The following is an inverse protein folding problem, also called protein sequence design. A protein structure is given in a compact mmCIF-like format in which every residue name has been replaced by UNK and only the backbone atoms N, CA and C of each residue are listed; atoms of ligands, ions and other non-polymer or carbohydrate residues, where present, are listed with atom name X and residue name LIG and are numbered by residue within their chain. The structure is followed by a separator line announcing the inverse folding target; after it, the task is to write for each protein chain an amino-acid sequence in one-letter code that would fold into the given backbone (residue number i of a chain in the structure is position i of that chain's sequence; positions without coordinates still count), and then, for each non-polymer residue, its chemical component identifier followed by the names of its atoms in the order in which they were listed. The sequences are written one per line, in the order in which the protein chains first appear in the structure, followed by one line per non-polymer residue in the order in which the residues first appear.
data_IF_805129871573
#
_entry.id   IF_805129871573
#
_cell.length_a   1.000
_cell.length_b   1.000
_cell.length_c   1.000
_cell.angle_alpha   90.00
_cell.angle_beta   90.00
_cell.angle_gamma   90.00
#
_symmetry.space_group_name_H-M   'P 1'
#
loop_
_entity.id
_entity.type
_entity.pdbx_description
1 polymer ?
#
# COMPACT_ATOMS: atom_id res chain seq x y z
N UNK A 1 -23.04 33.27 -28.93
CA UNK A 1 -22.43 32.44 -27.68
C UNK A 1 -20.95 33.04 -26.73
N UNK A 2 -20.81 32.52 -25.84
CA UNK A 2 -20.03 33.37 -25.52
C UNK A 2 -18.81 32.12 -25.48
N UNK A 3 -17.59 32.18 -25.77
CA UNK A 3 -16.36 30.93 -25.75
C UNK A 3 -16.49 30.31 -24.52
N UNK A 4 -16.85 29.08 -24.16
CA UNK A 4 -16.70 28.53 -22.93
C UNK A 4 -14.77 29.15 -22.38
N UNK A 5 -14.65 28.85 -21.45
CA UNK A 5 -13.17 29.12 -20.96
C UNK A 5 -12.28 28.24 -20.73
N UNK A 6 -11.05 27.92 -21.31
CA UNK A 6 -10.66 27.13 -21.37
C UNK A 6 -10.67 26.16 -20.43
N UNK A 7 -10.75 26.44 -19.38
CA UNK A 7 -10.69 25.12 -17.90
C UNK A 7 -12.01 24.65 -18.13
N UNK A 8 -13.06 25.28 -18.60
CA UNK A 8 -14.32 24.38 -18.38
C UNK A 8 -14.34 23.73 -19.65
N UNK A 9 -14.07 24.09 -20.90
CA UNK A 9 -13.67 23.50 -22.07
C UNK A 9 -12.91 22.04 -21.60
N UNK A 10 -12.13 22.12 -20.86
CA UNK A 10 -11.12 21.40 -20.60
C UNK A 10 -11.84 20.31 -19.57
N UNK A 11 -12.68 20.34 -18.73
CA UNK A 11 -13.09 19.81 -17.47
C UNK A 11 -14.46 18.64 -18.60
N UNK A 12 -15.35 19.68 -19.61
CA UNK A 12 -16.56 19.01 -19.92
C UNK A 12 -15.50 18.29 -21.38
N UNK A 13 -14.43 18.06 -21.54
CA UNK A 13 -13.82 17.21 -22.43
C UNK A 13 -13.90 15.77 -22.18
N UNK A 14 -13.89 15.68 -21.25
CA UNK A 14 -13.93 14.34 -20.76
C UNK A 14 -15.54 13.49 -20.69
N UNK A 15 -14.78 12.24 -20.69
CA UNK A 15 -16.62 11.42 -20.67
C UNK A 15 -16.61 11.24 -19.15
N UNK A 16 -18.18 10.48 -18.81
CA UNK A 16 -18.98 10.33 -17.43
C UNK A 16 -17.61 9.07 -17.04
N UNK A 17 -17.25 8.10 -18.02
CA UNK A 17 -17.05 7.07 -17.63
C UNK A 17 -15.35 7.37 -17.35
N UNK A 18 -14.58 8.23 -18.17
CA UNK A 18 -13.43 8.87 -17.46
C UNK A 18 -13.24 9.59 -16.51
N UNK A 19 -14.05 9.83 -15.87
CA UNK A 19 -14.35 10.68 -14.19
C UNK A 19 -14.29 10.09 -13.41
N UNK A 20 -15.21 8.47 -13.44
CA UNK A 20 -15.18 7.82 -12.61
C UNK A 20 -14.15 6.89 -12.55
N UNK A 21 -13.17 6.78 -13.71
CA UNK A 21 -11.87 6.09 -13.82
C UNK A 21 -11.28 7.15 -13.03
N UNK A 22 -11.01 8.43 -13.24
CA UNK A 22 -9.74 9.05 -12.36
C UNK A 22 -10.22 9.14 -10.93
N UNK A 23 -12.27 9.29 -10.66
CA UNK A 23 -12.32 9.44 -9.00
C UNK A 23 -12.03 7.85 -8.66
N UNK A 24 -12.05 6.97 -9.01
CA UNK A 24 -11.90 5.44 -8.19
C UNK A 24 -10.18 5.39 -7.87
N UNK A 25 -9.73 5.63 -9.43
CA UNK A 25 -8.05 5.81 -9.25
C UNK A 25 -7.70 6.71 -8.02
N UNK A 26 -8.04 7.57 -7.66
CA UNK A 26 -7.55 8.58 -6.28
C UNK A 26 -8.40 8.34 -5.52
N UNK A 27 -9.68 7.90 -5.20
CA UNK A 27 -9.92 7.00 -4.19
C UNK A 27 -8.72 6.01 -3.85
N UNK A 28 -8.95 5.12 -4.49
CA UNK A 28 -8.17 3.92 -4.20
C UNK A 28 -6.75 4.21 -3.98
N UNK A 29 -6.43 4.98 -4.44
CA UNK A 29 -4.54 5.63 -4.01
C UNK A 29 -4.99 6.03 -2.82
N UNK A 30 -5.64 7.46 -2.53
CA UNK A 30 -5.83 7.48 -0.97
C UNK A 30 -5.82 6.83 -0.13
N UNK A 31 -6.92 5.60 -0.25
CA UNK A 31 -7.01 4.36 0.66
C UNK A 31 -6.10 3.21 0.82
N UNK A 32 -5.39 3.52 0.11
CA UNK A 32 -4.28 3.26 0.17
C UNK A 32 -2.56 3.58 0.61
N UNK A 33 -2.43 5.06 0.77
CA UNK A 33 -1.74 5.87 0.82
C UNK A 33 -2.21 5.96 2.55
N UNK A 34 -3.71 5.88 3.21
CA UNK A 34 -4.02 6.05 4.44
C UNK A 34 -3.38 4.66 5.11
N UNK A 35 -3.30 3.42 4.58
CA UNK A 35 -2.51 2.18 5.26
C UNK A 35 -1.06 2.54 5.45
N UNK A 36 -0.58 3.27 4.66
CA UNK A 36 1.21 3.39 4.81
C UNK A 36 1.39 4.48 5.45
N UNK A 37 0.68 5.48 5.71
CA UNK A 37 0.91 6.41 6.66
C UNK A 37 1.31 5.70 7.70
N UNK A 38 0.23 4.60 8.34
CA UNK A 38 0.33 3.86 9.75
C UNK A 38 1.29 3.06 9.93
N UNK A 39 2.04 2.90 8.68
CA UNK A 39 3.58 2.14 9.17
C UNK A 39 4.78 2.69 9.26
N UNK A 40 4.65 4.03 8.87
CA UNK A 40 6.07 4.88 8.79
C UNK A 40 6.02 5.61 10.58
N UNK A 41 5.56 5.67 11.57
CA UNK A 41 5.57 6.68 12.62
C UNK A 41 6.35 5.34 13.60
N UNK A 42 6.08 4.30 13.42
CA UNK A 42 7.12 3.59 14.56
C UNK A 42 8.62 3.60 14.18
N UNK A 43 8.75 4.06 13.02
CA UNK A 43 10.91 4.51 12.81
C UNK A 43 11.08 5.34 13.22
N UNK A 44 10.37 6.87 13.45
CA UNK A 44 10.46 7.75 14.18
C UNK A 44 10.71 7.79 15.95
N UNK A 45 9.40 7.24 16.09
CA UNK A 45 8.81 7.34 17.38
C UNK A 45 10.27 6.47 18.25
N UNK A 46 10.84 5.36 17.58
CA UNK A 46 11.65 4.65 18.28
C UNK A 46 12.91 5.25 18.62
N UNK A 47 12.92 6.33 18.69
CA UNK A 47 14.16 7.68 18.75
C UNK A 47 13.79 8.11 20.40
N UNK A 48 12.19 8.20 20.13
CA UNK A 48 12.07 8.74 21.97
C UNK A 48 11.60 7.48 22.89
N UNK A 49 11.68 6.46 22.24
CA UNK A 49 11.41 5.14 23.11
C UNK A 49 12.84 4.62 23.74
N UNK A 50 13.56 5.21 22.89
CA UNK A 50 14.97 4.64 23.84
C UNK A 50 16.17 5.89 23.52
N UNK A 51 15.88 7.06 24.26
CA UNK A 51 17.14 8.19 24.03
C UNK A 51 18.17 7.70 24.80
N UNK A 52 19.40 8.06 23.91
CA UNK A 52 20.66 7.79 24.74
C UNK A 52 21.21 8.91 25.46
N UNK A 53 20.87 8.72 26.85
CA UNK A 53 21.12 10.11 28.25
C UNK A 53 22.61 9.78 27.81
N UNK A 54 22.86 11.39 26.94
CA UNK A 54 24.38 11.74 26.64
C UNK A 54 24.43 12.48 28.41
N UNK A 55 26.09 12.39 28.54
CA UNK A 55 25.65 12.56 29.88
C UNK A 55 25.84 14.12 30.32
N UNK A 56 24.30 14.38 31.29
CA UNK A 56 24.47 15.73 31.69
C UNK A 56 25.33 15.43 32.90
N UNK A 57 25.67 14.02 33.19
CA UNK A 57 26.90 13.97 34.21
C UNK A 57 28.32 14.37 33.89
N UNK A 58 28.63 14.73 32.47
CA UNK A 58 30.11 15.10 32.02
C UNK A 58 29.95 17.22 32.46
N UNK A 59 29.07 17.83 32.71
CA UNK A 59 29.01 19.54 32.30
C UNK A 59 28.76 19.29 34.13
N UNK A 60 27.75 18.75 34.60
CA UNK A 60 27.50 18.83 36.16
C UNK A 60 28.60 18.30 37.21
N UNK A 61 29.54 17.13 36.43
CA UNK A 61 30.46 16.67 37.45
C UNK A 61 31.75 17.69 37.62
N UNK A 62 32.11 18.65 36.49
CA UNK A 62 32.77 18.91 36.95
C UNK A 62 32.68 21.08 37.69
N UNK A 63 31.27 21.27 37.46
CA UNK A 63 30.37 21.94 38.49
C UNK A 63 30.38 21.73 39.76
N UNK A 64 30.23 20.28 40.15
CA UNK A 64 30.03 19.64 41.17
C UNK A 64 30.72 19.33 41.94
N UNK A 65 32.57 18.91 41.25
CA UNK A 65 33.56 18.55 41.66
C UNK A 65 34.12 20.01 42.34
N UNK A 66 33.81 20.69 42.00
CA UNK A 66 34.12 22.44 42.80
C UNK A 66 33.88 23.26 43.86
N UNK A 67 32.77 22.47 43.95
CA UNK A 67 31.33 22.51 45.14
C UNK A 67 31.62 21.76 46.08
N UNK A 68 31.67 20.21 45.67
CA UNK A 68 31.54 19.32 47.20
C UNK A 68 33.34 18.75 47.44
N UNK A 69 34.32 19.68 47.07
CA UNK A 69 35.12 19.73 47.84
C UNK A 69 35.17 20.22 49.51
N UNK A 70 33.83 21.05 49.97
CA UNK A 70 33.76 21.56 51.51
C UNK A 70 32.53 20.62 52.64
N UNK A 71 32.07 20.00 51.87
CA UNK A 71 30.71 19.35 53.01
C UNK A 71 30.10 17.75 53.05
N UNK A 72 30.75 17.13 53.87
CA UNK A 72 29.79 15.59 54.16
C UNK A 72 28.86 15.12 53.33
N UNK A 73 28.95 13.82 54.04
CA UNK A 73 28.38 12.48 52.81
C UNK A 73 26.37 13.20 52.45
N UNK A 74 26.02 13.26 51.37
CA UNK A 74 24.79 13.36 50.16
C UNK A 74 24.85 12.13 50.23
N UNK A 75 23.66 11.67 50.74
CA UNK A 75 22.87 10.42 50.40
C UNK A 75 22.68 10.38 48.77
N UNK A 76 23.04 9.23 48.19
CA UNK A 76 23.24 8.95 46.88
C UNK A 76 21.43 8.93 46.49
N UNK A 77 20.97 9.95 46.06
CA UNK A 77 19.28 9.68 45.07
C UNK A 77 19.27 8.89 44.64
N UNK A 78 18.25 7.64 44.98
CA UNK A 78 17.38 6.64 44.55
C UNK A 78 16.72 7.75 43.03
N UNK A 79 17.40 7.79 42.09
CA UNK A 79 16.48 7.85 40.89
C UNK A 79 17.30 8.20 39.64
N UNK A 80 17.43 7.46 39.42
CA UNK A 80 18.61 7.59 37.68
C UNK A 80 17.79 7.80 36.95
N UNK A 81 17.38 8.83 36.48
CA UNK A 81 17.11 9.48 35.26
C UNK A 81 16.42 8.98 34.34
N UNK A 82 15.31 7.76 34.02
CA UNK A 82 14.67 7.02 33.04
C UNK A 82 14.51 7.78 32.07
N UNK A 83 15.67 7.99 30.95
CA UNK A 83 15.72 8.97 30.11
C UNK A 83 14.86 8.21 28.93
N UNK A 84 13.97 6.90 28.92
CA UNK A 84 13.08 6.01 27.74
C UNK A 84 11.75 5.24 28.51
N UNK A 85 11.23 4.90 27.00
CA UNK A 85 9.94 4.95 27.37
C UNK A 85 10.15 3.18 27.72
N UNK A 86 9.46 2.80 28.96
CA UNK A 86 9.57 1.10 29.96
C UNK A 86 8.52 0.44 28.55
N UNK A 87 9.04 -0.65 28.01
CA UNK A 87 10.24 -1.51 28.41
C UNK A 87 11.20 -1.25 27.58
N UNK A 88 11.18 -0.45 26.60
CA UNK A 88 11.89 -0.25 25.28
C UNK A 88 13.36 0.52 26.40
N UNK A 89 13.28 0.94 27.49
CA UNK A 89 14.79 1.79 28.24
C UNK A 89 15.37 0.58 28.75
N UNK A 90 15.24 -0.77 28.48
CA UNK A 90 16.63 -1.74 28.91
C UNK A 90 17.43 -1.71 27.86
N UNK A 91 18.47 -2.62 28.43
CA UNK A 91 19.69 -2.93 27.58
C UNK A 91 19.52 -3.60 26.28
N UNK A 92 18.48 -4.27 26.30
CA UNK A 92 17.84 -5.20 24.76
C UNK A 92 16.54 -4.87 24.12
N UNK A 93 16.95 -3.23 24.28
CA UNK A 93 16.10 -2.26 23.40
C UNK A 93 16.15 -2.74 21.77
N UNK A 94 17.32 -2.78 21.70
CA UNK A 94 17.01 -2.95 20.09
C UNK A 94 16.61 -4.77 19.45
N UNK A 95 16.67 -5.56 20.55
CA UNK A 95 16.02 -6.16 20.17
C UNK A 95 14.33 -6.49 20.22
N UNK A 96 13.75 -5.83 21.85
CA UNK A 96 12.77 -5.27 21.89
C UNK A 96 11.59 -4.20 20.98
N UNK A 97 12.28 -3.38 19.77
CA UNK A 97 12.11 -2.62 19.12
C UNK A 97 12.05 -3.48 17.40
N UNK A 98 12.60 -4.24 17.22
CA UNK A 98 13.20 -5.59 16.39
C UNK A 98 11.86 -6.68 16.32
N UNK A 99 11.83 -6.99 17.67
CA UNK A 99 10.34 -8.01 18.07
C UNK A 99 9.00 -6.98 17.27
N UNK A 100 9.04 -5.58 17.80
CA UNK A 100 7.94 -5.43 17.44
C UNK A 100 7.62 -5.18 15.85
N UNK A 101 9.01 -4.80 15.16
CA UNK A 101 8.47 -4.66 13.62
C UNK A 101 8.60 -5.88 13.05
N UNK A 102 8.98 -6.99 13.66
CA UNK A 102 9.24 -8.50 13.08
C UNK A 102 7.50 -8.78 13.67
N UNK A 103 6.95 -8.73 14.47
CA UNK A 103 5.96 -9.20 14.81
C UNK A 103 4.62 -8.76 13.73
N UNK A 104 4.68 -7.63 13.47
CA UNK A 104 3.79 -6.70 12.35
C UNK A 104 3.74 -7.88 10.61
N UNK A 105 5.46 -7.50 10.82
CA UNK A 105 6.13 -8.08 9.12
C UNK A 105 5.28 -9.42 9.47
N UNK A 106 5.75 -10.40 10.01
CA UNK A 106 5.02 -11.62 9.99
C UNK A 106 3.46 -11.81 9.56
N UNK A 107 3.17 -11.11 10.79
CA UNK A 107 1.49 -11.24 10.77
C UNK A 107 0.64 -10.99 9.43
N UNK A 108 1.60 -9.82 9.09
CA UNK A 108 1.01 -8.98 7.46
C UNK A 108 1.41 -10.41 6.40
N UNK A 109 2.67 -11.13 6.66
CA UNK A 109 2.90 -11.86 5.76
C UNK A 109 1.92 -13.28 5.50
N UNK A 110 1.69 -13.99 6.42
CA UNK A 110 0.46 -14.97 6.58
C UNK A 110 -0.98 -14.38 6.41
N UNK A 111 -0.96 -12.77 6.83
CA UNK A 111 -2.47 -13.14 6.22
C UNK A 111 -2.82 -12.42 5.25
N UNK A 112 -1.67 -11.35 4.40
CA UNK A 112 -1.73 -11.20 3.01
C UNK A 112 -2.23 -12.95 2.24
N UNK A 113 -1.83 -14.03 2.49
CA UNK A 113 -1.92 -14.93 2.29
C UNK A 113 -3.71 -15.29 1.92
N UNK A 114 -4.05 -15.38 3.34
CA UNK A 114 -5.36 -15.39 4.03
C UNK A 114 -6.42 -14.63 3.06
N UNK A 115 -6.11 -13.70 3.18
CA UNK A 115 -6.79 -11.88 2.81
C UNK A 115 -7.00 -12.10 0.93
N UNK A 116 -5.79 -12.68 0.50
CA UNK A 116 -6.36 -12.97 -0.88
C UNK A 116 -8.06 -13.90 -1.06
N UNK A 117 -7.51 -15.21 -0.28
CA UNK A 117 -8.85 -16.18 -0.52
C UNK A 117 -9.67 -15.66 0.10
N UNK A 118 -9.90 -14.55 1.25
CA UNK A 118 -11.27 -14.19 2.05
C UNK A 118 -11.76 -13.32 1.36
N UNK A 119 -10.82 -12.41 0.38
CA UNK A 119 -11.35 -11.32 -0.35
C UNK A 119 -11.68 -11.32 -1.64
N UNK A 120 -11.72 -12.69 -1.94
CA UNK A 120 -12.49 -13.15 -3.73
C UNK A 120 -13.82 -13.43 -2.95
N UNK A 121 -14.08 -13.97 -1.90
CA UNK A 121 -15.86 -13.68 -1.74
C UNK A 121 -16.59 -13.23 -0.88
N UNK A 122 -15.74 -11.86 -0.79
CA UNK A 122 -16.71 -10.97 -0.27
C UNK A 122 -16.75 -9.84 -1.32
N UNK A 123 -17.76 -8.87 -1.52
CA UNK A 123 -17.54 -7.88 -2.04
C UNK A 123 -16.64 -6.57 -1.51
N UNK A 124 -16.06 -6.40 -1.97
CA UNK A 124 -14.76 -5.70 -2.10
C UNK A 124 -14.80 -4.19 -1.25
N UNK A 125 -16.04 -3.89 -1.46
CA UNK A 125 -16.55 -2.60 -0.49
C UNK A 125 -16.20 -2.78 0.96
N UNK A 126 -17.23 -3.82 1.43
CA UNK A 126 -17.18 -4.43 2.89
C UNK A 126 -15.75 -4.77 3.83
N UNK A 127 -15.00 -5.76 2.69
CA UNK A 127 -14.38 -6.46 3.36
C UNK A 127 -13.07 -5.37 3.13
N UNK A 128 -13.03 -4.14 2.53
CA UNK A 128 -11.66 -3.10 2.57
C UNK A 128 -12.24 -2.15 3.60
N UNK A 129 -13.58 -2.14 3.71
CA UNK A 129 -13.88 -1.25 4.64
C UNK A 129 -13.55 -1.25 6.06
N UNK A 130 -13.90 -2.82 6.45
CA UNK A 130 -14.06 -3.33 7.77
C UNK A 130 -12.91 -3.63 8.21
N UNK A 131 -11.47 -3.52 6.93
CA UNK A 131 -10.04 -3.60 7.49
C UNK A 131 -9.66 -2.73 7.86
N UNK A 132 -9.84 -1.23 6.88
CA UNK A 132 -9.59 0.08 6.98
C UNK A 132 -10.16 0.18 8.66
N UNK A 133 -11.33 1.03 9.39
CA UNK A 133 -11.48 0.59 10.62
C UNK A 133 -10.76 0.00 11.00
N UNK A 134 -10.78 -1.28 11.37
CA UNK A 134 -10.80 -2.25 12.25
C UNK A 134 -8.53 -1.80 12.40
N UNK A 135 -7.97 -1.27 11.04
CA UNK A 135 -6.80 -0.94 11.18
C UNK A 135 -6.47 0.22 11.66
N UNK A 136 -7.42 1.01 11.84
CA UNK A 136 -7.39 2.56 12.32
C UNK A 136 -7.54 2.30 13.44
N UNK A 137 -8.32 1.52 14.18
CA UNK A 137 -8.62 0.95 15.72
C UNK A 137 -7.37 0.69 16.48
N UNK A 138 -6.62 -0.72 15.79
CA UNK A 138 -5.45 -1.34 16.32
C UNK A 138 -4.13 -0.51 16.29
N UNK A 139 -4.16 0.75 14.98
CA UNK A 139 -3.02 1.44 15.04
C UNK A 139 -3.17 3.20 15.97
N UNK A 140 -4.75 3.61 16.27
CA UNK A 140 -4.68 4.05 17.54
C UNK A 140 -4.70 3.70 18.97
N UNK A 141 -4.88 2.39 19.41
CA UNK A 141 -4.31 1.10 20.07
C UNK A 141 -3.07 1.21 20.55
N UNK A 142 -2.34 1.32 19.81
CA UNK A 142 -0.51 1.81 19.94
C UNK A 142 -0.28 2.63 20.46
N UNK A 143 -0.71 3.78 19.81
CA UNK A 143 -0.96 5.28 20.64
C UNK A 143 -1.08 5.60 22.15
N UNK A 144 -2.58 4.68 22.00
CA UNK A 144 -3.09 5.18 23.32
C UNK A 144 -2.65 4.41 24.56
N UNK A 145 -0.98 3.83 24.54
CA UNK A 145 -0.21 2.96 25.04
C UNK A 145 0.12 3.91 25.99
N UNK A 146 0.62 5.46 25.15
CA UNK A 146 1.03 6.59 25.84
C UNK A 146 0.47 7.30 26.53
N UNK A 147 -1.09 7.21 26.70
CA UNK A 147 -1.86 8.16 27.16
C UNK A 147 -2.54 7.49 28.43
N UNK A 148 -2.71 6.16 28.68
CA UNK A 148 -2.72 4.90 29.37
C UNK A 148 -1.49 4.46 29.99
N UNK A 149 -0.85 5.20 30.07
CA UNK A 149 1.02 5.27 30.55
C UNK A 149 1.35 3.32 30.52
N UNK A 150 1.21 2.82 29.88
CA UNK A 150 0.92 1.42 29.59
C UNK A 150 2.71 0.28 29.27
N UNK A 151 3.11 -0.19 30.26
CA UNK A 151 4.42 -0.13 30.39
C UNK A 151 4.54 -1.94 29.60
N UNK A 152 3.40 -2.59 29.57
CA UNK A 152 3.33 -4.07 28.71
C UNK A 152 4.04 -4.14 27.56
N UNK A 153 5.28 -5.12 27.33
CA UNK A 153 5.55 -5.29 25.91
C UNK A 153 4.13 -6.15 24.99
N UNK A 154 3.56 -6.55 25.50
CA UNK A 154 2.71 -7.67 25.20
C UNK A 154 1.28 -6.78 24.24
N UNK A 155 1.12 -5.85 25.14
CA UNK A 155 0.01 -5.24 24.44
C UNK A 155 1.07 -4.47 23.46
N UNK A 156 1.82 -3.72 23.00
CA UNK A 156 2.32 -3.40 22.03
C UNK A 156 2.31 -4.54 20.53
N UNK A 157 2.92 -5.28 20.99
CA UNK A 157 3.25 -6.58 20.34
C UNK A 157 1.71 -7.59 19.76
N UNK A 158 0.90 -7.33 20.96
CA UNK A 158 -0.55 -7.68 20.36
C UNK A 158 -1.08 -6.61 19.38
N UNK A 159 -0.90 -5.63 19.44
CA UNK A 159 -1.49 -4.48 18.83
C UNK A 159 -0.80 -4.14 17.49
N UNK A 160 0.56 -4.92 17.20
CA UNK A 160 1.38 -4.62 15.96
C UNK A 160 0.24 -5.81 14.80
N UNK A 161 0.32 -7.15 15.95
CA UNK A 161 -0.03 -8.20 15.09
C UNK A 161 -1.52 -8.26 14.43
N UNK A 162 -2.61 -7.26 15.17
CA UNK A 162 -3.37 -7.64 14.98
C UNK A 162 -3.75 -6.59 14.29
N UNK A 163 -3.12 -5.71 14.05
CA UNK A 163 -2.78 -4.67 13.16
C UNK A 163 -2.62 -5.27 11.54
N UNK A 164 -1.07 -5.61 11.78
CA UNK A 164 -0.24 -6.61 10.65
C UNK A 164 -1.62 -7.75 9.92
N UNK A 165 -2.35 -8.24 10.57
CA UNK A 165 -3.38 -8.68 9.98
C UNK A 165 -4.65 -8.50 9.34
N UNK A 166 -5.23 -7.27 9.74
CA UNK A 166 -6.55 -6.49 9.40
C UNK A 166 -5.75 -5.48 8.06
N UNK A 167 -4.55 -5.16 7.90
CA UNK A 167 -4.35 -4.40 6.87
C UNK A 167 -3.65 -5.10 5.90
N UNK A 168 -3.86 -6.33 5.71
CA UNK A 168 -3.43 -7.10 4.48
C UNK A 168 -4.93 -7.10 4.07
N UNK A 169 -5.96 -6.76 4.37
CA UNK A 169 -7.24 -6.56 3.21
C UNK A 169 -7.18 -5.44 2.53
N UNK A 170 -6.18 -4.25 2.47
CA UNK A 170 -5.56 -3.24 1.79
C UNK A 170 -5.34 -3.84 0.35
N UNK A 171 -4.28 -4.13 -0.25
CA UNK A 171 -3.82 -4.63 -1.29
C UNK A 171 -4.42 -5.60 -2.20
N UNK A 172 -4.88 -6.52 -1.82
CA UNK A 172 -5.87 -7.41 -2.69
C UNK A 172 -7.05 -6.77 -2.86
N UNK A 173 -7.60 -6.37 -2.60
CA UNK A 173 -9.13 -5.26 -2.73
C UNK A 173 -8.81 -4.09 -3.68
N UNK A 174 -7.81 -3.24 -3.53
CA UNK A 174 -7.08 -2.05 -3.95
C UNK A 174 -6.69 -2.55 -5.43
N UNK A 175 -5.80 -3.31 -5.60
CA UNK A 175 -5.51 -4.01 -7.26
C UNK A 175 -6.38 -4.34 -7.49
N UNK A 176 -7.74 -5.25 -7.05
CA UNK A 176 -8.39 -6.19 -7.67
C UNK A 176 -9.35 -4.59 -8.51
N UNK A 177 -9.80 -3.69 -7.71
CA UNK A 177 -10.26 -2.40 -8.22
C UNK A 177 -9.65 -1.62 -9.26
N UNK A 178 -8.72 -1.89 -8.99
CA UNK A 178 -7.75 -1.25 -10.25
C UNK A 178 -7.97 -1.69 -11.51
N UNK A 179 -7.73 -3.06 -11.17
CA UNK A 179 -7.60 -4.52 -12.60
C UNK A 179 -9.18 -4.23 -13.23
N UNK A 180 -10.07 -4.11 -12.45
CA UNK A 180 -11.76 -4.03 -13.27
C UNK A 180 -11.94 -3.01 -13.84
N UNK A 181 -11.37 -0.94 -13.30
CA UNK A 181 -11.42 -0.10 -13.78
C UNK A 181 -10.32 0.05 -14.78
N UNK A 182 -9.56 -0.13 -15.09
CA UNK A 182 -8.11 0.35 -16.07
C UNK A 182 -8.05 -1.26 -17.11
N UNK A 183 -8.50 -2.02 -16.93
CA UNK A 183 -7.96 -3.54 -17.37
C UNK A 183 -6.34 -3.64 -18.62
N UNK A 184 -6.47 -3.75 -19.30
CA UNK A 184 -4.89 -4.02 -20.00
C UNK A 184 -4.15 -3.44 -20.58
N UNK A 185 -4.31 -2.19 -20.67
CA UNK A 185 -3.76 -0.93 -21.62
C UNK A 185 -2.60 -0.22 -20.92
N UNK A 186 -1.16 0.13 -21.23
CA UNK A 186 -0.91 0.80 -20.78
C UNK A 186 -0.05 0.82 -18.61
N UNK A 187 -0.50 -0.11 -18.40
CA UNK A 187 0.07 -0.95 -17.06
C UNK A 187 0.84 -0.51 -16.11
N UNK A 188 1.77 -0.49 -17.14
CA UNK A 188 3.31 0.06 -16.16
C UNK A 188 3.15 1.57 -15.80
N UNK A 189 2.61 2.42 -16.40
CA UNK A 189 2.78 3.87 -16.12
C UNK A 189 1.23 4.12 -15.19
N UNK A 190 0.36 3.26 -15.19
CA UNK A 190 -0.28 3.57 -14.56
C UNK A 190 -0.47 3.13 -13.11
N UNK A 191 -0.06 2.01 -12.98
CA UNK A 191 0.26 1.40 -12.27
C UNK A 191 2.10 2.08 -11.27
N UNK A 192 2.27 3.02 -12.00
CA UNK A 192 3.51 3.62 -11.42
C UNK A 192 3.32 4.70 -10.81
N UNK A 193 2.11 5.50 -11.50
CA UNK A 193 1.81 6.59 -11.29
C UNK A 193 0.89 6.05 -9.81
N UNK A 194 0.20 5.21 -9.82
CA UNK A 194 -0.88 4.53 -8.78
C UNK A 194 -0.18 4.01 -7.45
N UNK A 195 0.96 3.69 -7.51
CA UNK A 195 2.09 2.48 -6.52
C UNK A 195 2.43 3.95 -5.62
N UNK A 196 2.99 4.92 -6.63
CA UNK A 196 3.07 6.34 -5.76
C UNK A 196 2.53 7.07 -4.51
N UNK A 197 1.12 6.01 -4.10
CA UNK A 197 0.72 6.08 -2.96
C UNK A 197 1.57 5.39 -1.52
N UNK A 198 2.09 4.91 -1.91
CA UNK A 198 3.35 4.41 -0.67
C UNK A 198 4.25 5.13 -0.62
N UNK A 199 4.42 5.43 -1.30
CA UNK A 199 5.68 7.32 -1.41
C UNK A 199 4.85 8.12 -0.23
N UNK A 200 3.64 8.60 -0.95
CA UNK A 200 2.96 9.56 -0.92
C UNK A 200 1.81 8.80 0.76
N UNK A 201 1.90 7.94 1.30
CA UNK A 201 1.21 7.84 2.25
C UNK A 201 3.07 7.48 3.91
N UNK A 202 4.13 7.12 3.25
CA UNK A 202 5.09 7.04 3.51
C UNK A 202 5.33 8.51 4.26
N UNK A 203 5.41 9.36 3.46
CA UNK A 203 5.79 10.68 3.75
C UNK A 203 5.03 11.69 4.57
N UNK A 204 3.51 11.50 4.13
CA UNK A 204 2.54 11.84 5.10
C UNK A 204 3.03 11.40 6.70
N UNK A 205 3.27 10.30 6.69
CA UNK A 205 3.08 8.98 8.19
C UNK A 205 4.12 9.60 8.98
N UNK A 206 5.51 9.91 8.06
CA UNK A 206 6.72 10.39 8.36
C UNK A 206 6.32 11.71 9.06
N UNK A 207 5.72 13.22 8.53
CA UNK A 207 5.17 14.32 8.83
C UNK A 207 4.39 14.28 9.76
N UNK A 208 3.53 13.26 10.08
CA UNK A 208 2.73 13.37 11.51
C UNK A 208 3.42 13.25 12.67
N UNK A 209 4.18 11.67 12.47
CA UNK A 209 5.04 11.33 13.62
C UNK A 209 5.82 12.55 13.99
N UNK A 210 6.80 12.69 13.03
CA UNK A 210 8.04 14.53 13.40
C UNK A 210 7.23 15.11 14.28
N UNK A 211 5.79 15.68 13.84
CA UNK A 211 5.39 16.67 14.47
C UNK A 211 4.93 16.23 16.36
N UNK A 212 4.71 14.89 16.53
CA UNK A 212 4.16 14.68 17.92
C UNK A 212 5.24 14.10 18.37
N UNK A 213 6.07 13.75 17.69
CA UNK A 213 7.64 12.42 18.44
C UNK A 213 7.93 13.32 19.77
N UNK A 214 8.08 14.61 19.75
CA UNK A 214 9.11 15.25 20.91
C UNK A 214 8.02 15.64 22.30
N UNK A 215 6.49 15.70 22.09
CA UNK A 215 5.79 16.24 22.38
C UNK A 215 4.62 14.79 23.01
N UNK A 216 4.11 14.47 22.18
CA UNK A 216 3.15 13.56 22.79
C UNK A 216 3.19 12.43 21.26
N UNK A 217 4.55 11.40 21.48
CA UNK A 217 4.31 10.50 20.76
C UNK A 217 3.26 9.19 20.41
N UNK A 218 2.31 9.35 21.12
CA UNK A 218 0.94 8.40 21.14
C UNK A 218 0.43 8.87 19.85
N UNK A 219 0.36 10.51 20.27
CA UNK A 219 -0.20 11.16 18.43
C UNK A 219 -0.03 10.65 17.07
N UNK A 220 1.23 10.48 17.69
CA UNK A 220 2.26 9.63 15.66
C UNK A 220 0.85 8.43 15.73
N UNK A 221 0.75 8.07 16.08
CA UNK A 221 -0.29 6.62 15.65
C UNK A 221 -1.70 7.03 15.96
N UNK A 222 -2.17 7.67 16.88
CA UNK A 222 -3.68 7.89 16.79
C UNK A 222 -4.12 9.03 15.50
N UNK A 223 -3.25 9.69 15.47
CA UNK A 223 -3.63 10.48 13.70
C UNK A 223 -3.97 9.99 12.74
N UNK A 224 -3.27 8.88 12.81
CA UNK A 224 -3.36 8.00 11.44
C UNK A 224 -4.09 7.32 11.59
N UNK A 225 -4.47 6.28 12.89
CA UNK A 225 -5.62 5.43 13.30
C UNK A 225 -7.04 6.27 12.44
N UNK A 226 -7.13 7.38 13.30
CA UNK A 226 -8.29 8.12 12.82
C UNK A 226 -8.73 8.35 11.42
N UNK A 227 -6.77 8.66 10.88
CA UNK A 227 -7.23 9.30 9.12
C UNK A 227 -8.03 7.63 8.42
N UNK A 228 -7.37 6.70 9.33
CA UNK A 228 -7.44 5.51 8.22
C UNK A 228 -9.29 5.32 8.92
N UNK A 229 -9.81 5.65 9.78
CA UNK A 229 -10.75 4.82 10.20
C UNK A 229 -11.72 6.31 9.03
N UNK A 230 -11.17 7.28 9.47
CA UNK A 230 -12.24 8.21 8.20
C UNK A 230 -12.11 7.73 6.86
N UNK A 231 -10.64 7.27 5.98
CA UNK A 231 -11.10 6.78 4.74
C UNK A 231 -11.59 5.08 4.78
N UNK A 232 -12.09 4.95 5.81
CA UNK A 232 -12.31 3.60 5.80
C UNK A 232 -14.22 3.96 5.67
N UNK A 233 -14.48 4.63 6.38
CA UNK A 233 -16.09 5.04 6.08
C UNK A 233 -16.20 5.81 4.51
N UNK A 234 -15.24 6.32 4.08
CA UNK A 234 -15.23 6.96 2.87
C UNK A 234 -15.41 6.09 2.08
N UNK A 235 -14.39 4.86 1.91
CA UNK A 235 -14.62 3.52 1.03
C UNK A 235 -15.67 2.89 0.97
N UNK A 236 -16.67 3.14 2.42
CA UNK A 236 -17.64 2.63 2.06
C UNK A 236 -18.84 3.08 1.51
N UNK A 237 -19.04 4.40 1.74
CA UNK A 237 -19.88 5.51 1.33
C UNK A 237 -19.59 5.92 -0.29
N UNK A 238 -18.48 5.57 -0.75
CA UNK A 238 -17.81 5.83 -2.35
C UNK A 238 -17.23 5.09 -3.32
N UNK A 239 -16.88 3.29 -2.67
CA UNK A 239 -15.93 2.48 -3.49
C UNK A 239 -17.13 2.00 -4.61
N UNK A 240 -16.53 2.24 -5.83
CA UNK A 240 -17.40 1.19 -6.85
C UNK A 240 -16.17 0.10 -7.50
N UNK A 241 -17.15 -1.36 -7.31
CA UNK A 241 -16.66 -2.43 -7.03
C UNK A 241 -16.30 -2.51 -9.11
N UNK A 242 -17.52 -2.54 -9.78
CA UNK A 242 -16.87 -2.74 -11.16
C UNK A 242 -17.88 -1.22 -12.09
N UNK A 243 -17.27 -1.15 -12.95
CA UNK A 243 -17.70 0.35 -13.85
C UNK A 243 -19.39 -0.09 -14.59
N UNK A 244 -19.75 -1.98 -14.42
CA UNK A 244 -21.34 -2.09 -14.39
C UNK A 244 -22.17 -2.16 -13.51
N UNK A 245 -21.74 -1.24 -12.35
CA UNK A 245 -22.03 -1.23 -11.61
C UNK A 245 -23.20 0.07 -11.23
N UNK A 246 -22.74 1.14 -12.38
CA UNK A 246 -22.90 2.31 -12.43
C UNK A 246 -24.59 2.05 -13.31
N UNK A 247 -24.23 1.78 -14.44
CA UNK A 247 -25.37 1.10 -15.59
C UNK A 247 -26.39 0.59 -14.88
N UNK A 248 -26.44 -0.28 -13.99
CA UNK A 248 -27.34 -1.12 -13.47
C UNK A 248 -28.38 -0.18 -12.61
N UNK A 249 -27.96 1.09 -12.35
CA UNK A 249 -28.24 1.96 -11.66
C UNK A 249 -29.51 3.35 -12.14
N UNK A 250 -28.62 3.36 -13.57
CA UNK A 250 -29.45 4.41 -15.00
C UNK A 250 -30.81 3.87 -15.11
N UNK A 251 -30.89 2.79 -14.96
CA UNK A 251 -32.50 2.24 -16.01
C UNK A 251 -33.19 2.18 -14.23
N UNK A 252 -34.25 3.26 -14.71
CA UNK A 252 -35.62 3.48 -13.45
C UNK A 252 -36.64 2.62 -14.59
N UNK A 253 -36.74 1.55 -13.64
CA UNK A 253 -38.06 0.51 -13.90
C UNK A 253 -39.36 1.22 -14.20
N UNK A 254 -39.48 1.53 -15.54
CA UNK A 254 -40.99 1.84 -15.76
C UNK A 254 -41.44 0.67 -16.30
N UNK A 255 -42.14 0.05 -15.49
CA UNK A 255 -42.99 -1.15 -15.55
C UNK A 255 -43.80 -0.54 -14.43
N UNK A 256 -44.61 0.21 -14.19
CA UNK A 256 -46.02 0.52 -13.31
C UNK A 256 -47.11 -0.63 -13.75
N UNK A 257 -47.68 -1.35 -11.96
CA UNK A 257 -48.55 -1.94 -12.70
C UNK A 257 -48.40 -3.22 -12.86
N UNK A 258 -48.88 -4.34 -11.92
CA UNK A 258 -50.13 -4.89 -11.19
C UNK A 258 -49.46 -5.86 -10.44
N UNK A 259 -50.06 -5.39 -9.25
CA UNK A 259 -50.63 -6.39 -8.10
C UNK A 259 -51.42 -7.67 -8.50
N UNK A 260 -50.93 -9.08 -8.47
CA UNK A 260 -51.73 -9.92 -8.28
C UNK A 260 -50.58 -11.25 -7.26
N UNK A 261 -51.04 -11.57 -6.34
CA UNK A 261 -50.79 -12.75 -5.49
C UNK A 261 -50.40 -13.99 -6.08
N UNK A 262 -49.56 -14.84 -5.81
CA UNK A 262 -50.15 -16.70 -6.34
C UNK A 262 -48.27 -17.14 -6.34
N UNK A 263 -48.40 -18.11 -5.43
CA UNK A 263 -46.54 -18.87 -5.78
C UNK A 263 -47.01 -19.53 -7.29
N UNK A 264 -45.97 -19.71 -8.20
CA UNK A 264 -45.95 -20.29 -9.04
C UNK A 264 -44.51 -20.72 -9.43
N UNK A 265 -43.69 -21.38 -9.81
CA UNK A 265 -42.83 -22.19 -10.10
C UNK A 265 -41.91 -21.38 -11.35
N UNK A 266 -40.65 -21.54 -11.25
CA UNK A 266 -39.95 -20.73 -12.85
C UNK A 266 -39.52 -22.18 -13.39
N UNK A 267 -40.34 -22.10 -13.86
CA UNK A 267 -40.31 -22.58 -15.62
C UNK A 267 -39.50 -21.85 -16.84
N UNK A 268 -38.36 -21.77 -17.49
CA UNK A 268 -37.74 -21.81 -17.80
C UNK A 268 -38.66 -22.08 -19.56
N UNK A 269 -39.36 -20.85 -19.97
CA UNK A 269 -39.96 -21.43 -21.78
C UNK A 269 -38.79 -20.53 -22.48
N UNK A 270 -37.71 -21.09 -23.14
CA UNK A 270 -37.60 -20.96 -24.11
C UNK A 270 -38.37 -19.88 -25.74
N UNK A 271 -38.08 -19.00 -26.07
CA UNK A 271 -39.03 -18.16 -27.20
C UNK A 271 -38.11 -18.81 -28.57
N UNK A 272 -38.63 -19.39 -29.38
CA UNK A 272 -38.06 -19.61 -30.79
C UNK A 272 -38.37 -18.86 -32.00
N UNK A 273 -37.71 -18.28 -32.82
CA UNK A 273 -37.95 -17.32 -33.73
C UNK A 273 -38.74 -16.97 -34.67
N UNK A 274 -38.38 -15.61 -35.18
CA UNK A 274 -38.99 -15.05 -36.15
C UNK A 274 -38.64 -13.79 -36.96
N UNK A 275 -38.30 -14.20 -38.19
CA UNK A 275 -37.27 -13.16 -38.91
C UNK A 275 -37.63 -12.09 -39.15
N UNK A 276 -37.70 -10.72 -39.73
CA UNK A 276 -37.67 -9.54 -40.58
C UNK A 276 -36.51 -8.82 -40.90
N UNK A 277 -35.92 -8.44 -41.96
CA UNK A 277 -35.14 -7.42 -42.57
C UNK A 277 -35.45 -6.41 -42.45
N UNK A 278 -34.58 -5.42 -42.63
CA UNK A 278 -33.92 -4.35 -43.43
C UNK A 278 -32.73 -3.28 -43.08
N UNK A 279 -31.61 -3.24 -43.83
CA UNK A 279 -30.22 -2.20 -44.11
C UNK A 279 -30.18 -1.43 -43.22
N UNK A 280 -28.27 -1.42 -43.47
CA UNK A 280 -27.43 -0.71 -43.24
C UNK A 280 -26.83 0.81 -42.95
N UNK A 281 -25.95 1.02 -42.87
CA UNK A 281 -24.50 0.63 -42.94
C UNK A 281 -23.44 0.60 -41.67
N UNK A 282 -22.69 0.03 -41.88
CA UNK A 282 -21.38 -0.18 -40.67
C UNK A 282 -20.02 0.80 -40.93
N UNK A 283 -19.66 1.48 -39.50
CA UNK A 283 -18.56 1.47 -39.13
C UNK A 283 -17.97 0.46 -39.39
N UNK A 284 -16.03 0.99 -39.47
CA UNK A 284 -14.85 -0.42 -39.69
C UNK A 284 -14.07 -0.01 -38.22
N UNK A 285 -14.55 -0.25 -37.01
CA UNK A 285 -13.91 -0.10 -35.66
C UNK A 285 -13.93 -1.76 -34.87
N UNK A 286 -15.30 -2.40 -35.24
CA UNK A 286 -15.59 -3.35 -34.68
C UNK A 286 -15.39 -4.62 -35.18
N UNK A 287 -14.55 -5.11 -35.83
CA UNK A 287 -14.41 -6.11 -36.63
C UNK A 287 -12.73 -7.58 -36.19
N UNK A 288 -12.40 -6.49 -34.85
CA UNK A 288 -10.58 -7.40 -34.33
C UNK A 288 -11.67 -7.95 -33.36
N UNK A 289 -12.90 -8.39 -33.09
CA UNK A 289 -13.35 -8.90 -31.78
C UNK A 289 -13.97 -10.25 -31.93
N UNK A 290 -14.11 -10.40 -32.97
CA UNK A 290 -14.97 -11.77 -33.66
C UNK A 290 -14.41 -12.42 -34.85
N UNK A 291 -13.20 -12.74 -35.18
CA UNK A 291 -12.88 -13.63 -35.52
C UNK A 291 -11.68 -14.46 -34.69
N UNK A 292 -13.09 -15.93 -34.09
CA UNK A 292 -12.06 -17.05 -34.14
C UNK A 292 -13.23 -18.00 -33.58
N UNK A 293 -14.60 -18.18 -34.15
CA UNK A 293 -15.36 -19.02 -33.96
C UNK A 293 -16.07 -19.06 -35.45
N UNK A 294 -15.61 -19.38 -36.75
CA UNK A 294 -16.09 -20.89 -37.25
C UNK A 294 -15.09 -20.94 -38.24
N UNK A 295 -14.37 -22.66 -37.87
CA UNK A 295 -14.37 -23.69 -38.90
C UNK A 295 -14.36 -24.76 -37.65
N UNK A 296 -15.10 -25.59 -38.05
CA UNK A 296 -14.30 -26.97 -38.26
C UNK A 296 -16.42 -27.49 -38.38
N UNK A 297 -17.13 -28.28 -39.77
CA UNK A 297 -17.98 -28.88 -40.25
C UNK A 297 -17.74 -30.27 -39.76
N UNK A 298 -18.86 -30.98 -39.02
CA UNK A 298 -19.51 -32.02 -39.46
C UNK A 298 -18.46 -33.59 -39.55
N UNK A 299 -18.96 -34.58 -38.74
CA UNK A 299 -19.31 -35.36 -38.87
C UNK A 299 -19.89 -36.63 -37.48
N UNK A 300 -21.03 -36.90 -37.76
CA UNK A 300 -21.82 -37.82 -37.08
C UNK A 300 -21.64 -38.95 -37.24
N UNK A 301 -21.50 -39.16 -36.05
CA UNK A 301 -22.14 -41.13 -35.59
C UNK A 301 -22.03 -41.56 -34.39
N UNK A 302 -23.47 -42.35 -33.47
CA UNK A 302 -23.54 -43.00 -32.73
C UNK A 302 -23.27 -43.22 -31.28
N UNK A 303 -24.32 -42.65 -30.49
CA UNK A 303 -24.41 -42.62 -28.57
C UNK A 303 -23.76 -43.46 -28.07
N UNK A 304 -23.88 -44.00 -26.60
CA UNK A 304 -25.02 -43.30 -25.79
C UNK A 304 -24.45 -42.83 -24.79
N UNK A 305 -24.53 -41.39 -23.85
CA UNK A 305 -24.94 -41.03 -22.35
C UNK A 305 -23.66 -41.55 -20.99
N UNK A 306 -23.35 -40.28 -20.43
CA UNK A 306 -23.18 -39.92 -19.48
C UNK A 306 -23.27 -38.35 -19.10
N UNK A 307 -24.24 -38.33 -18.43
CA UNK A 307 -25.00 -36.85 -17.89
C UNK A 307 -23.73 -35.79 -17.28
N UNK A 308 -24.02 -34.34 -17.69
CA UNK A 308 -23.49 -32.77 -16.98
C UNK A 308 -22.52 -32.43 -17.04
N UNK A 309 -22.45 -31.45 -18.35
CA UNK A 309 -21.51 -31.00 -18.45
C UNK A 309 -22.69 -29.32 -18.30
N UNK A 310 -22.11 -29.12 -16.80
CA UNK A 310 -22.35 -27.50 -16.39
C UNK A 310 -21.19 -26.86 -16.41
N UNK A 311 -21.38 -25.88 -17.10
CA UNK A 311 -20.60 -24.19 -17.20
C UNK A 311 -18.85 -24.41 -16.75
N UNK A 312 -18.30 -24.15 -17.56
CA UNK A 312 -16.81 -23.75 -17.22
C UNK A 312 -17.09 -22.47 -17.00
N UNK A 313 -16.93 -22.29 -15.60
CA UNK A 313 -16.40 -21.14 -14.81
C UNK A 313 -14.67 -21.83 -15.03
N UNK A 314 -13.71 -20.75 -14.92
CA UNK A 314 -12.58 -21.17 -14.93
C UNK A 314 -12.12 -21.34 -13.83
N UNK A 315 -12.07 -23.05 -13.14
CA UNK A 315 -11.13 -23.35 -12.10
C UNK A 315 -10.65 -22.47 -11.47
N UNK A 316 -10.51 -21.83 -10.28
CA UNK A 316 -9.09 -21.18 -9.43
C UNK A 316 -8.02 -22.16 -9.70
N UNK A 317 -7.08 -21.03 -9.96
CA UNK A 317 -5.63 -21.89 -9.86
C UNK A 317 -5.10 -22.12 -8.22
N UNK A 318 -5.01 -23.05 -8.20
CA UNK A 318 -3.98 -23.72 -7.08
C UNK A 318 -2.47 -23.05 -6.75
N UNK A 319 -2.37 -22.94 -5.61
CA UNK A 319 -1.41 -22.51 -4.96
C UNK A 319 -0.06 -22.96 -6.01
N UNK A 320 0.15 -24.32 -6.13
CA UNK A 320 1.16 -25.22 -6.63
C UNK A 320 0.99 -24.56 -8.22
N UNK A 321 -0.29 -24.33 -8.49
CA UNK A 321 -0.32 -24.18 -10.17
C UNK A 321 0.14 -22.96 -10.32
N UNK A 322 0.04 -22.43 -9.55
CA UNK A 322 0.44 -20.65 -9.60
C UNK A 322 2.11 -20.31 -9.71
N UNK A 323 2.76 -21.13 -8.46
CA UNK A 323 4.28 -21.18 -8.43
C UNK A 323 4.81 -21.70 -10.13
N UNK A 324 3.98 -22.58 -10.79
CA UNK A 324 4.36 -23.86 -12.27
C UNK A 324 4.25 -22.16 -13.22
N UNK A 325 3.64 -21.30 -13.27
CA UNK A 325 3.90 -20.27 -13.84
C UNK A 325 5.23 -20.03 -13.99
N UNK A 326 5.87 -19.74 -15.21
CA UNK A 326 7.14 -19.20 -16.31
C UNK A 326 7.22 -17.71 -15.29
N UNK A 327 8.01 -17.50 -14.83
CA UNK A 327 8.49 -15.98 -14.15
C UNK A 327 8.14 -15.76 -12.72
N UNK A 328 7.09 -16.50 -12.06
CA UNK A 328 6.14 -16.20 -10.64
C UNK A 328 7.73 -16.28 -9.63
N UNK A 329 8.22 -17.37 -9.65
CA UNK A 329 9.45 -17.33 -8.89
C UNK A 329 10.65 -17.18 -8.89
N UNK A 330 11.16 -16.12 -10.04
CA UNK A 330 11.53 -15.12 -10.70
C UNK A 330 11.46 -14.07 -9.34
N UNK A 331 10.20 -13.65 -10.37
CA UNK A 331 9.98 -12.31 -9.90
C UNK A 331 9.89 -12.17 -8.16
N UNK A 332 9.44 -13.28 -7.58
CA UNK A 332 8.97 -13.43 -6.19
C UNK A 332 10.37 -13.62 -5.71
N UNK A 333 11.03 -14.04 -6.14
CA UNK A 333 12.65 -13.91 -5.26
C UNK A 333 13.33 -12.21 -5.46
N UNK A 334 13.52 -11.96 -6.83
CA UNK A 334 13.37 -10.35 -7.05
C UNK A 334 12.96 -8.89 -6.15
N UNK A 335 11.36 -9.75 -5.87
CA UNK A 335 10.76 -8.99 -4.87
C UNK A 335 11.16 -9.22 -3.22
N UNK A 336 11.44 -10.23 -3.30
CA UNK A 336 11.86 -10.29 -1.50
C UNK A 336 13.19 -9.68 -1.28
N UNK A 337 14.19 -9.18 -2.51
CA UNK A 337 15.35 -8.92 -2.50
C UNK A 337 14.92 -7.41 -2.42
N UNK A 338 14.57 -6.40 -3.19
CA UNK A 338 13.99 -5.58 -3.51
C UNK A 338 13.47 -4.94 -2.29
N UNK A 339 12.26 -5.96 -1.68
CA UNK A 339 11.73 -5.15 -0.35
C UNK A 339 12.79 -5.68 0.71
N UNK A 340 13.33 -6.29 1.18
CA UNK A 340 14.10 -6.59 1.87
C UNK A 340 15.30 -4.84 2.09
N UNK A 341 15.76 -4.17 0.91
CA UNK A 341 16.20 -3.50 0.71
C UNK A 341 15.23 -1.69 0.99
N UNK A 342 14.33 -1.78 0.43
CA UNK A 342 12.94 -1.12 0.60
C UNK A 342 12.75 -0.68 1.56
N UNK A 343 12.67 -2.05 2.70
CA UNK A 343 11.90 -2.15 4.16
C UNK A 343 12.78 -1.58 5.25
N UNK A 344 14.53 -1.93 4.83
CA UNK A 344 15.54 -1.12 5.70
C UNK A 344 15.60 -0.08 5.67
N UNK A 345 15.65 0.89 4.43
CA UNK A 345 15.63 2.28 4.72
C UNK A 345 14.49 2.91 4.94
N UNK A 346 12.86 2.25 4.86
CA UNK A 346 11.58 2.78 5.22
C UNK A 346 11.93 2.95 7.28
N UNK A 347 11.86 1.71 7.59
CA UNK A 347 12.66 1.25 9.08
C UNK A 347 13.95 2.27 10.07
N UNK A 348 15.26 1.71 9.21
CA UNK A 348 15.93 2.14 9.93
C UNK A 348 16.63 3.49 9.15
N UNK A 349 15.85 4.20 8.25
CA UNK A 349 16.80 5.12 7.63
C UNK A 349 16.51 6.53 8.71
N UNK A 350 15.47 7.43 9.35
CA UNK A 350 15.45 7.95 10.22
C UNK A 350 16.59 7.15 11.47
N UNK A 351 16.33 6.81 11.99
CA UNK A 351 17.04 6.14 13.22
C UNK A 351 18.58 6.15 12.88
N UNK A 352 18.70 5.97 11.23
CA UNK A 352 20.88 5.72 11.28
C UNK A 352 20.65 7.30 11.16
N UNK A 353 20.08 8.30 10.25
CA UNK A 353 20.23 9.29 10.34
C UNK A 353 20.48 10.66 11.85
N UNK A 354 19.76 9.78 12.74
CA UNK A 354 19.79 10.40 14.12
C UNK A 354 20.93 9.73 14.80
N UNK A 355 21.26 8.69 14.74
CA UNK A 355 22.62 8.09 15.53
C UNK A 355 23.87 9.03 14.67
N UNK A 356 23.78 9.14 13.53
CA UNK A 356 24.96 9.34 12.64
C UNK A 356 25.37 10.96 12.43
N UNK A 357 24.99 11.53 12.11
CA UNK A 357 24.61 12.89 11.94
C UNK A 357 24.09 14.17 13.53
N UNK A 358 23.56 13.17 14.46
CA UNK A 358 23.37 13.68 15.49
C UNK A 358 21.96 14.69 15.28
N UNK A 359 21.59 14.16 14.26
CA UNK A 359 20.14 15.39 13.91
C UNK A 359 19.04 14.81 15.29
N UNK A 360 18.24 15.97 15.82
CA UNK A 360 17.00 15.81 15.82
C UNK A 360 15.90 14.76 15.14
N UNK A 361 15.47 13.93 16.15
CA UNK A 361 14.29 12.98 15.26
C UNK A 361 13.32 13.55 14.15
N UNK A 362 13.00 15.01 14.50
CA UNK A 362 11.98 15.89 13.47
C UNK A 362 12.72 15.82 12.48
N UNK A 363 14.10 16.15 12.33
CA UNK A 363 14.68 16.93 11.23
C UNK A 363 15.73 15.28 10.73
N UNK A 364 15.72 14.67 11.23
CA UNK A 364 15.95 12.96 10.58
C UNK A 364 14.45 12.40 9.94
N UNK A 365 13.60 12.63 10.49
CA UNK A 365 12.12 12.45 9.88
C UNK A 365 11.82 13.03 8.53
N UNK A 366 11.85 14.11 8.79
CA UNK A 366 11.74 15.16 7.50
C UNK A 366 12.66 14.65 6.03
N UNK A 367 13.84 14.47 6.70
CA UNK A 367 15.13 14.07 5.52
C UNK A 367 15.02 13.16 4.92
N UNK A 368 14.46 11.56 5.88
CA UNK A 368 14.06 10.44 5.41
C UNK A 368 12.73 10.91 4.18
N UNK A 369 12.37 11.21 4.30
CA UNK A 369 11.34 11.78 3.41
C UNK A 369 11.48 11.69 1.39
N UNK A 370 13.03 11.87 1.62
CA UNK A 370 13.67 12.34 0.41
C UNK A 370 13.72 11.43 -0.50
N UNK A 371 14.17 9.70 0.41
CA UNK A 371 14.13 8.69 0.04
C UNK A 371 12.45 8.10 -0.94
N UNK A 372 11.73 8.00 -0.03
CA UNK A 372 10.16 8.25 -0.66
C UNK A 372 9.71 9.03 -1.56
N UNK A 373 10.07 10.44 -1.88
CA UNK A 373 9.65 11.18 -2.57
C UNK A 373 10.71 10.59 -4.20
N UNK A 374 11.84 10.54 -4.22
CA UNK A 374 13.05 9.55 -5.26
C UNK A 374 12.37 8.63 -5.85
N UNK A 375 11.23 7.80 -4.75
CA UNK A 375 10.54 6.46 -5.17
C UNK A 375 9.53 6.84 -5.83
N UNK A 376 8.82 7.66 -5.52
CA UNK A 376 7.55 8.56 -6.76
C UNK A 376 8.33 8.46 -8.23
N UNK A 377 9.38 9.06 -8.19
CA UNK A 377 9.79 9.67 -9.74
C UNK A 377 10.33 8.13 -10.36
N UNK A 378 10.97 7.12 -9.57
CA UNK A 378 11.13 5.64 -9.71
C UNK A 378 10.10 4.99 -10.44
N UNK A 379 9.46 5.29 -9.55
CA UNK A 379 8.05 4.09 -10.21
C UNK A 379 7.60 4.42 -11.29
N UNK A 380 7.20 5.83 -11.43
CA UNK A 380 6.59 6.45 -12.56
C UNK A 380 7.56 6.13 -14.19
N UNK A 381 8.56 6.36 -13.82
CA UNK A 381 9.66 6.22 -14.79
C UNK A 381 10.27 4.84 -14.94
N UNK A 382 10.10 3.85 -14.12
CA UNK A 382 10.07 2.08 -14.16
C UNK A 382 9.39 1.85 -15.41
N UNK A 383 7.36 2.57 -14.57
CA UNK A 383 6.48 2.31 -15.59
C UNK A 383 6.67 2.69 -16.58
N UNK A 384 7.02 3.75 -17.09
CA UNK A 384 7.40 4.38 -18.38
C UNK A 384 8.42 4.06 -19.53
N UNK A 385 9.18 3.83 -18.72
CA UNK A 385 10.26 2.87 -19.59
C UNK A 385 9.92 1.61 -20.22
N UNK A 386 9.45 0.51 -18.92
CA UNK A 386 9.01 -0.47 -19.32
C UNK A 386 7.63 -0.36 -19.92
N UNK A 387 6.95 0.13 -20.25
CA UNK A 387 5.59 0.06 -21.09
C UNK A 387 6.19 0.37 -22.71
N UNK A 388 7.28 1.57 -22.50
CA UNK A 388 7.42 1.70 -23.85
C UNK A 388 9.01 0.66 -24.52
N UNK A 389 9.52 -0.02 -23.82
CA UNK A 389 10.28 -1.39 -24.01
C UNK A 389 9.85 -2.58 -24.33
N UNK A 390 8.66 -2.56 -23.65
CA UNK A 390 7.74 -3.62 -23.21
C UNK A 390 8.56 -4.90 -22.51
N UNK A 391 9.70 -4.70 -22.10
CA UNK A 391 11.05 -5.24 -21.27
C UNK A 391 10.58 -5.20 -20.07
N UNK A 392 10.07 -5.51 -18.72
CA UNK A 392 9.90 -5.16 -17.99
C UNK A 392 10.91 -5.65 -16.68
N UNK A 393 11.40 -7.44 -17.10
CA UNK A 393 12.38 -7.61 -16.72
C UNK A 393 13.82 -6.76 -16.57
N UNK A 394 13.63 -6.48 -17.84
CA UNK A 394 15.32 -5.86 -18.19
C UNK A 394 14.85 -4.21 -17.69
N UNK A 395 14.04 -3.42 -17.49
CA UNK A 395 13.82 -2.40 -16.63
C UNK A 395 14.05 -2.68 -14.99
N UNK A 396 13.48 -3.34 -14.47
CA UNK A 396 13.91 -3.68 -13.19
C UNK A 396 15.44 -4.18 -12.77
N UNK A 397 15.82 -5.10 -13.77
CA UNK A 397 17.31 -5.66 -13.83
C UNK A 397 18.31 -4.19 -13.95
N UNK A 398 18.05 -3.49 -14.76
CA UNK A 398 18.83 -2.21 -14.82
C UNK A 398 18.89 -1.42 -13.61
N UNK A 399 17.69 -0.93 -12.86
CA UNK A 399 17.71 -0.12 -12.11
C UNK A 399 18.27 -0.71 -10.68
N UNK A 400 17.73 -2.20 -10.19
CA UNK A 400 19.06 -2.68 -8.94
C UNK A 400 20.33 -2.90 -9.44
N UNK A 401 20.66 -2.93 -10.71
CA UNK A 401 22.14 -3.03 -11.14
C UNK A 401 22.88 -1.61 -10.53
N UNK A 402 22.24 -0.85 -10.73
CA UNK A 402 22.65 1.07 -10.76
C UNK A 402 22.35 0.96 -9.25
N UNK A 403 21.34 0.55 -8.16
CA UNK A 403 21.19 0.29 -7.19
C UNK A 403 22.16 0.26 -6.01
N UNK A 404 22.98 -0.94 -6.68
CA UNK A 404 24.12 -1.44 -5.73
C UNK A 404 25.14 -0.25 -5.51
N UNK A 405 25.99 0.12 -6.72
CA UNK A 405 26.84 1.20 -6.32
C UNK A 405 26.56 2.12 -6.03
N UNK A 406 25.47 2.54 -5.59
CA UNK A 406 24.80 4.05 -5.46
C UNK A 406 24.53 4.12 -3.84
N UNK A 407 24.10 3.05 -3.76
CA UNK A 407 23.89 2.52 -1.99
C UNK A 407 25.69 2.74 -1.55
N UNK A 408 26.61 1.90 -2.53
CA UNK A 408 27.80 1.56 -1.77
C UNK A 408 28.17 3.02 -1.30
N UNK A 409 28.00 3.98 -2.54
CA UNK A 409 28.24 5.37 -2.60
C UNK A 409 27.93 6.40 -1.62
N UNK A 410 26.53 5.89 -1.40
CA UNK A 410 25.88 6.74 -0.28
C UNK A 410 26.52 7.11 0.80
N UNK A 411 27.20 5.94 1.27
CA UNK A 411 27.98 5.97 2.59
C UNK A 411 29.32 6.97 2.55
N UNK A 412 30.07 7.25 1.64
CA UNK A 412 31.09 7.79 0.98
C UNK A 412 30.99 9.29 1.11
N UNK A 413 29.31 9.87 0.33
CA UNK A 413 29.04 10.61 -0.64
C UNK A 413 27.93 11.37 0.55
N UNK A 414 27.39 10.84 1.71
CA UNK A 414 27.03 11.46 2.53
C UNK A 414 27.94 12.55 3.51
N UNK A 415 28.96 12.22 3.86
CA UNK A 415 29.83 13.15 4.03
C UNK A 415 30.37 14.41 3.50
N UNK A 416 30.10 14.39 2.44
CA UNK A 416 30.44 15.63 1.64
C UNK A 416 29.15 16.86 1.62
N UNK A 417 27.80 16.59 2.96
CA UNK A 417 27.17 17.72 2.77
C UNK A 417 26.00 17.16 2.74
N UNK A 418 25.10 18.14 3.41
CA UNK A 418 23.46 17.60 3.06
C UNK A 418 22.83 17.81 1.82
N UNK A 419 23.72 18.66 1.06
CA UNK A 419 23.03 18.50 -0.73
C UNK A 419 23.65 17.13 -1.00
N UNK A 420 24.72 16.58 -1.07
CA UNK A 420 25.12 15.63 -1.85
C UNK A 420 24.07 14.62 -0.62
N UNK A 421 23.83 14.37 0.29
CA UNK A 421 23.13 13.61 1.17
C UNK A 421 21.72 13.72 0.21
N UNK A 422 20.72 14.83 -0.22
CA UNK A 422 19.81 14.89 -0.54
C UNK A 422 19.62 14.07 -2.15
N UNK A 423 20.54 14.79 -2.75
CA UNK A 423 20.66 13.73 -3.61
C UNK A 423 20.88 12.28 -4.01
N UNK A 424 21.27 11.84 -2.79
CA UNK A 424 21.89 10.53 -3.06
C UNK A 424 20.63 9.64 -2.67
N UNK A 425 20.11 10.05 -1.71
CA UNK A 425 18.61 9.59 -1.16
C UNK A 425 17.56 9.71 -2.13
N UNK A 426 17.65 11.06 -2.72
CA UNK A 426 16.29 10.61 -3.84
C UNK A 426 16.51 9.69 -5.46
N UNK A 427 18.00 9.67 -5.55
CA UNK A 427 18.61 8.50 -6.46
C UNK A 427 17.92 7.15 -5.96
N UNK A 428 18.96 7.03 -4.68
CA UNK A 428 18.49 5.56 -4.25
C UNK A 428 17.18 5.42 -4.14
N UNK A 429 16.46 6.33 -3.43
CA UNK A 429 14.97 6.02 -3.61
C UNK A 429 14.55 5.73 -5.28
N UNK A 430 14.93 6.56 -6.27
CA UNK A 430 14.21 6.27 -7.80
C UNK A 430 14.59 4.80 -7.67
N UNK A 431 16.07 4.53 -7.60
CA UNK A 431 16.49 2.98 -8.07
C UNK A 431 15.71 1.36 -7.70
N UNK A 432 15.71 1.76 -5.94
CA UNK A 432 14.79 1.18 -5.23
C UNK A 432 13.84 0.96 -5.31
N UNK A 433 12.97 1.96 -5.25
CA UNK A 433 11.38 1.48 -4.97
C UNK A 433 10.56 1.47 -6.75
N UNK A 434 11.76 2.20 -7.83
CA UNK A 434 10.67 2.01 -8.81
C UNK A 434 10.81 0.42 -9.44
N UNK A 435 11.51 -0.49 -9.15
CA UNK A 435 11.33 -2.19 -9.71
C UNK A 435 10.40 -2.78 -8.59
N UNK A 436 10.48 -2.35 -7.05
CA UNK A 436 9.63 -2.58 -6.57
C UNK A 436 8.38 -2.16 -6.91
N UNK A 437 8.27 -1.28 -7.01
CA UNK A 437 6.51 -0.57 -7.76
C UNK A 437 6.01 -1.18 -8.95
N UNK A 438 7.12 -1.18 -9.77
CA UNK A 438 6.76 -2.38 -10.98
C UNK A 438 6.78 -3.93 -11.17
N UNK A 439 7.52 -4.41 -10.30
CA UNK A 439 7.18 -5.90 -10.15
C UNK A 439 5.84 -6.22 -8.92
N UNK A 440 5.65 -5.24 -8.43
CA UNK A 440 4.41 -5.73 -6.93
C UNK A 440 3.08 -5.11 -7.59
N UNK A 441 3.20 -4.49 -9.09
CA UNK A 441 1.56 -3.90 -9.90
C UNK A 441 1.90 -4.51 -11.15
N UNK A 442 2.37 -3.85 -12.50
CA UNK A 442 2.48 -4.34 -13.18
C UNK A 442 2.89 -5.70 -13.78
N UNK A 443 3.86 -5.92 -13.50
CA UNK A 443 4.33 -7.62 -13.31
C UNK A 443 3.53 -8.50 -13.22
N UNK A 444 3.54 -8.20 -11.58
CA UNK A 444 2.20 -9.57 -10.91
C UNK A 444 0.50 -9.49 -11.48
N UNK A 445 0.48 -8.06 -12.42
CA UNK A 445 -0.90 -8.28 -13.40
C UNK A 445 -0.59 -8.84 -14.61
N UNK A 446 0.40 -9.00 -14.83
CA UNK A 446 0.81 -9.32 -16.58
C UNK A 446 0.61 -10.77 -16.11
N UNK A 447 1.37 -12.02 -15.20
CA UNK A 447 1.85 -13.29 -14.72
C UNK A 447 0.27 -13.74 -14.34
#
# INVERSE_FOLDING_TARGET
MAQLPPGIRFITSFSRDQWYRAFIFSLTFFLYASFHLSRKPISIVKGELHKHCAASHEVELNSYKEYAARIQPVKKPSNASQCGWEPFDKNNYKQLLGALDYSFLCAYAIGMYLSGIIGERLPIRYYLTVGMLASGLFTAMFGLGYFYNIHNLWFYIMAQIANGLVQTTGWPSVVTCIGNWFGKGRRGLIMGIWNSHTSVGNILGSLIAAYWVSTCWGLSFVMPGVIIAVMGIVCFLFLIEHPKDISCSCTPSSSSKTILNGACRFRVQMPTLNAKEMSKPQDPEMEHLLIDTENCSVSLNSSPVATGEGRHGTSAISFFGALRIPGVIEFSLCLLFAKLVSYTFLFWLPLYITNVEHLDAKRAGDLSTLFDVGGIFGGILAGLISDRLEKRASTCGMMLLLAAPTLYMFSAVSKMGLEATVVMLLISGALVNGPYALITTAVSADL
#
